data_IF_538516749956
#
_entry.id   IF_538516749956
#
_cell.length_a   1.000
_cell.length_b   1.000
_cell.length_c   1.000
_cell.angle_alpha   90.00
_cell.angle_beta   90.00
_cell.angle_gamma   90.00
#
_symmetry.space_group_name_H-M   'P 1'
#
loop_
_entity.id
_entity.type
_entity.pdbx_description
1 polymer ?
#
# COMPACT_ATOMS: atom_id res chain seq x y z
N UNK A 1 -7.70 -4.43 -17.82
CA UNK A 1 -6.76 -3.48 -17.25
C UNK A 1 -5.91 -4.04 -16.03
N UNK A 2 -4.23 -3.81 -16.41
CA UNK A 2 -3.04 -4.24 -15.44
C UNK A 2 -3.40 -3.27 -14.68
N UNK A 3 -3.81 -3.42 -13.49
CA UNK A 3 -3.55 -2.49 -12.28
C UNK A 3 -2.08 -2.70 -12.06
N UNK A 4 -1.32 -1.41 -11.46
CA UNK A 4 0.15 -1.49 -11.18
C UNK A 4 0.40 -1.24 -9.67
N UNK A 5 1.22 -1.10 -9.05
CA UNK A 5 1.95 -0.67 -8.16
C UNK A 5 1.89 0.89 -8.27
N UNK A 6 1.96 1.36 -9.35
CA UNK A 6 1.81 3.05 -9.70
C UNK A 6 0.58 3.60 -9.13
N UNK A 7 -0.95 2.77 -9.14
CA UNK A 7 -2.42 3.11 -9.08
C UNK A 7 -2.41 2.76 -7.77
N UNK A 8 -1.39 1.82 -6.89
CA UNK A 8 -1.65 1.48 -5.14
C UNK A 8 -1.15 2.95 -4.23
N UNK A 9 0.20 3.37 -5.38
CA UNK A 9 0.97 4.41 -4.76
C UNK A 9 -0.07 5.73 -4.67
N UNK A 10 -0.93 6.10 -5.99
CA UNK A 10 -1.36 6.89 -6.14
C UNK A 10 -3.01 6.95 -4.92
N UNK A 11 -3.25 5.95 -4.83
CA UNK A 11 -4.58 5.95 -4.12
C UNK A 11 -3.97 6.22 -2.54
N UNK A 12 -2.62 5.75 -2.03
CA UNK A 12 -2.20 6.23 -0.63
C UNK A 12 -1.93 7.48 -0.63
N UNK A 13 -1.63 8.41 -1.69
CA UNK A 13 -0.88 9.72 -1.92
C UNK A 13 -2.30 10.22 -1.39
N UNK A 14 -3.62 9.98 -2.33
CA UNK A 14 -5.11 10.32 -1.84
C UNK A 14 -5.25 10.17 -0.46
N UNK A 15 -5.50 8.95 -0.47
CA UNK A 15 -5.82 8.69 1.48
C UNK A 15 -4.55 9.54 2.42
N UNK A 16 -3.24 9.96 2.07
CA UNK A 16 -2.83 10.63 2.77
C UNK A 16 -3.43 12.54 2.67
N UNK A 17 -3.95 12.99 1.53
CA UNK A 17 -4.60 13.50 1.70
C UNK A 17 -5.94 13.89 2.73
N UNK A 18 -6.67 12.88 2.78
CA UNK A 18 -8.18 12.60 3.18
C UNK A 18 -7.65 12.24 4.97
N UNK A 19 -6.54 11.91 5.30
CA UNK A 19 -6.22 11.52 6.66
C UNK A 19 -5.85 12.98 7.26
N UNK A 20 -4.91 13.58 6.35
CA UNK A 20 -4.67 14.96 6.68
C UNK A 20 -5.77 15.82 6.91
N UNK A 21 -7.29 15.66 6.45
CA UNK A 21 -8.01 16.40 6.40
C UNK A 21 -9.32 16.39 7.66
N UNK A 22 -8.88 14.95 8.11
CA UNK A 22 -9.67 14.20 9.48
C UNK A 22 -10.38 13.62 8.82
N UNK A 23 -11.27 13.26 7.89
CA UNK A 23 -11.90 12.45 7.22
C UNK A 23 -12.14 11.15 7.16
N UNK A 24 -12.13 10.32 8.46
CA UNK A 24 -11.56 9.19 8.79
C UNK A 24 -12.62 8.17 8.51
N UNK A 25 -13.68 8.71 8.08
CA UNK A 25 -15.11 7.63 7.73
C UNK A 25 -14.52 7.41 6.00
N UNK A 26 -14.30 8.36 5.34
CA UNK A 26 -13.58 8.28 3.67
C UNK A 26 -12.12 7.89 4.02
N UNK A 27 -11.50 7.82 4.83
CA UNK A 27 -10.22 6.77 5.20
C UNK A 27 -10.00 6.01 5.01
N UNK A 28 -10.74 5.23 5.79
CA UNK A 28 -11.19 3.79 6.22
C UNK A 28 -11.74 3.35 4.93
N UNK A 29 -13.11 3.39 4.53
CA UNK A 29 -13.01 2.96 3.26
C UNK A 29 -12.15 2.80 1.81
N UNK A 30 -11.27 4.29 1.85
CA UNK A 30 -10.37 4.01 1.47
C UNK A 30 -9.02 2.90 1.30
N UNK A 31 -8.80 2.89 2.42
CA UNK A 31 -7.78 2.03 2.88
C UNK A 31 -8.28 0.74 2.78
N UNK A 32 -9.53 0.60 3.14
CA UNK A 32 -10.07 -0.49 2.79
C UNK A 32 -9.84 -1.55 1.28
N UNK A 33 -10.14 -0.50 0.18
CA UNK A 33 -10.21 -0.13 -1.22
C UNK A 33 -8.93 -0.71 -1.50
N UNK A 34 -7.45 0.21 -0.62
CA UNK A 34 -6.03 -0.27 -1.17
C UNK A 34 -6.14 -1.80 -0.38
N UNK A 35 -6.29 -1.96 0.82
CA UNK A 35 -6.39 -3.53 1.10
C UNK A 35 -6.91 -4.95 0.20
N UNK A 36 -8.08 -4.70 -0.48
CA UNK A 36 -8.91 -5.47 -1.25
C UNK A 36 -8.03 -5.50 -2.45
N UNK A 37 -7.54 -4.93 -3.02
CA UNK A 37 -6.78 -4.80 -4.64
C UNK A 37 -5.34 -5.01 -3.95
N UNK A 38 -4.71 -4.82 -3.10
CA UNK A 38 -3.36 -5.77 -2.82
C UNK A 38 -3.42 -7.34 -2.71
N UNK A 39 -4.88 -7.62 -2.11
CA UNK A 39 -4.96 -8.97 -1.85
C UNK A 39 -5.14 -9.88 -3.34
N UNK A 40 -5.64 -8.48 -3.83
CA UNK A 40 -6.33 -9.09 -5.55
C UNK A 40 -4.58 -9.57 -6.32
N UNK A 41 -3.78 -8.53 -6.57
CA UNK A 41 -2.21 -8.63 -6.84
C UNK A 41 -1.41 -8.79 -6.54
N UNK A 42 -1.04 -9.51 -4.68
CA UNK A 42 -0.09 -9.59 -4.00
C UNK A 42 0.21 -11.68 -4.63
N UNK A 43 -0.48 -12.23 -5.78
CA UNK A 43 -0.14 -13.29 -5.74
C UNK A 43 0.42 -13.44 -7.35
N UNK A 44 0.84 -12.09 -8.05
CA UNK A 44 1.26 -12.05 -9.24
C UNK A 44 3.20 -11.51 -8.63
N UNK A 45 2.92 -10.41 -7.05
CA UNK A 45 4.04 -10.40 -6.63
C UNK A 45 4.46 -11.13 -6.28
N UNK A 46 4.26 -12.24 -5.74
CA UNK A 46 4.87 -13.64 -5.43
C UNK A 46 5.59 -14.07 -6.39
N UNK A 47 5.99 -14.17 -7.73
CA UNK A 47 6.80 -14.20 -8.50
C UNK A 47 8.12 -13.86 -8.37
N UNK A 48 7.83 -12.56 -7.73
CA UNK A 48 8.90 -12.15 -7.88
C UNK A 48 10.07 -11.32 -6.57
N UNK A 49 9.13 -11.46 -5.85
CA UNK A 49 9.60 -11.43 -4.43
C UNK A 49 9.34 -12.23 -3.13
N UNK A 50 9.99 -12.79 -2.09
CA UNK A 50 10.18 -13.34 -1.30
C UNK A 50 8.74 -13.33 -0.26
N UNK A 51 7.95 -14.34 0.43
CA UNK A 51 6.86 -14.50 1.00
C UNK A 51 6.74 -13.00 2.60
N UNK A 52 7.92 -12.91 2.38
CA UNK A 52 8.12 -12.41 4.05
C UNK A 52 8.22 -10.62 3.51
N UNK A 53 8.34 -10.18 2.90
CA UNK A 53 7.99 -8.84 1.82
C UNK A 53 6.58 -8.62 1.88
N UNK A 54 6.41 -9.70 1.33
CA UNK A 54 4.57 -9.47 1.08
C UNK A 54 3.52 -9.59 2.72
N UNK A 55 4.10 -10.45 3.05
CA UNK A 55 3.96 -10.53 4.29
C UNK A 55 3.82 -8.99 5.61
N UNK A 56 5.27 -8.14 5.23
CA UNK A 56 5.43 -7.10 5.47
C UNK A 56 4.32 -6.05 5.40
N UNK A 57 3.95 -6.41 3.55
CA UNK A 57 3.17 -5.37 3.10
C UNK A 57 1.72 -5.68 3.97
N UNK A 58 1.17 -6.82 3.97
CA UNK A 58 -0.16 -7.28 4.59
C UNK A 58 0.31 -6.41 5.88
N UNK A 59 0.87 -6.23 7.10
CA UNK A 59 1.13 -6.35 8.13
C UNK A 59 1.01 -4.93 8.45
N UNK A 60 2.01 -4.11 7.47
CA UNK A 60 1.23 -2.42 7.19
C UNK A 60 0.31 -1.89 6.66
N UNK A 61 -0.74 -2.81 5.98
CA UNK A 61 -2.38 -2.14 5.62
C UNK A 61 -3.08 -2.25 6.92
N UNK A 62 -2.93 -3.56 7.47
CA UNK A 62 -3.60 -3.93 8.77
C UNK A 62 -3.09 -2.55 10.08
N UNK A 63 -2.13 -2.16 10.12
CA UNK A 63 -1.05 -0.95 10.97
C UNK A 63 -1.77 0.53 10.28
N UNK A 64 -2.41 0.40 9.04
CA UNK A 64 -2.65 1.56 8.73
C UNK A 64 -4.34 1.89 8.52
N UNK A 65 -4.91 0.71 8.96
CA UNK A 65 -6.02 0.56 9.04
C UNK A 65 -6.64 0.88 10.80
N UNK A 66 -5.93 -0.14 11.47
CA UNK A 66 -5.74 0.26 12.74
C UNK A 66 -5.85 1.57 12.99
N UNK A 67 -4.80 2.62 12.77
CA UNK A 67 -4.24 3.84 12.81
C UNK A 67 -5.33 5.18 12.40
N UNK A 68 -6.14 4.39 11.35
CA UNK A 68 -7.46 5.22 10.80
C UNK A 68 -8.59 4.97 11.94
N UNK A 69 -8.81 3.62 12.09
CA UNK A 69 -9.74 3.94 13.30
C UNK A 69 -9.17 4.31 14.39
N UNK A 70 -8.33 4.34 14.67
CA UNK A 70 -8.02 4.95 16.05
C UNK A 70 -7.94 6.71 15.75
N UNK A 71 -8.28 7.01 14.90
CA UNK A 71 -8.00 8.26 14.56
C UNK A 71 -6.63 9.60 15.13
N UNK A 72 -5.69 8.60 14.71
CA UNK A 72 -4.13 9.14 14.97
C UNK A 72 -3.65 9.71 13.98
N UNK A 73 -4.22 10.76 13.75
CA UNK A 73 -3.78 11.89 12.90
C UNK A 73 -2.23 11.65 12.30
N UNK A 74 -0.98 11.36 13.63
CA UNK A 74 0.31 11.67 13.45
C UNK A 74 0.53 9.43 12.66
N UNK A 75 0.23 8.97 13.48
CA UNK A 75 0.40 7.44 13.32
C UNK A 75 -0.25 6.85 11.66
N UNK A 76 -1.51 7.88 11.62
CA UNK A 76 -1.79 7.08 10.21
C UNK A 76 -1.04 7.60 9.22
N UNK A 77 -0.44 8.96 9.33
CA UNK A 77 0.16 9.75 8.18
C UNK A 77 1.87 8.98 8.07
N UNK A 78 2.23 8.75 9.05
CA UNK A 78 3.49 7.60 9.10
C UNK A 78 3.51 6.33 8.79
N UNK A 79 2.34 5.27 8.64
CA UNK A 79 1.85 4.53 8.52
C UNK A 79 1.63 4.36 6.72
N UNK A 80 0.81 4.82 6.63
CA UNK A 80 0.23 5.65 4.56
C UNK A 80 1.84 5.85 4.02
N UNK A 81 2.55 6.83 5.07
CA UNK A 81 4.29 6.79 4.06
C UNK A 81 4.95 5.60 3.85
N UNK A 82 5.21 4.53 5.16
CA UNK A 82 5.46 3.68 5.31
C UNK A 82 5.56 2.76 3.79
N UNK A 83 3.67 2.33 3.96
CA UNK A 83 2.96 2.17 2.99
C UNK A 83 3.70 2.20 1.55
N UNK A 84 3.67 3.07 1.09
CA UNK A 84 3.90 4.27 -0.05
C UNK A 84 5.13 4.06 -0.46
N UNK A 85 6.26 3.75 0.64
CA UNK A 85 7.68 3.22 0.32
C UNK A 85 7.77 1.92 -0.01
N UNK A 86 7.10 1.31 0.63
CA UNK A 86 7.09 0.06 0.39
C UNK A 86 6.71 -0.18 -1.28
N UNK A 87 5.53 -0.11 -1.59
CA UNK A 87 4.98 0.01 -2.85
C UNK A 87 5.62 0.50 -3.75
N UNK A 88 6.60 1.67 -3.65
CA UNK A 88 7.55 2.08 -4.33
C UNK A 88 8.92 0.78 -4.66
N UNK A 89 9.13 -0.05 -3.81
CA UNK A 89 10.57 -0.21 -3.69
C UNK A 89 9.72 -1.91 -4.70
N UNK A 90 8.35 -2.42 -4.38
CA UNK A 90 7.79 -3.18 -5.30
C UNK A 90 7.47 -3.05 -6.73
N UNK A 91 7.42 -1.53 -6.58
CA UNK A 91 7.70 -1.15 -8.48
C UNK A 91 8.92 -1.05 -8.63
N UNK A 92 10.17 -0.80 -8.36
CA UNK A 92 11.13 -0.63 -8.56
C UNK A 92 12.18 -1.83 -8.77
N UNK A 93 11.79 -3.18 -8.37
CA UNK A 93 12.42 -4.33 -8.27
C UNK A 93 11.64 -5.22 -9.63
N UNK A 94 9.99 -4.63 -9.33
CA UNK A 94 9.39 -5.66 -10.83
C UNK A 94 10.51 -5.13 -12.20
N UNK A 95 10.96 -3.95 -12.30
CA UNK A 95 11.85 -3.22 -13.29
C UNK A 95 12.86 -4.29 -13.58
N UNK A 96 13.55 -4.06 -11.96
CA UNK A 96 15.28 -4.75 -12.18
C UNK A 96 14.94 -6.48 -12.61
N UNK A 97 13.99 -7.11 -12.48
CA UNK A 97 13.86 -8.77 -12.50
C UNK A 97 13.45 -8.32 -13.50
N UNK A 98 12.48 -7.79 -14.22
CA UNK A 98 12.33 -7.72 -15.76
C UNK A 98 13.81 -7.32 -16.81
N UNK A 99 14.32 -6.17 -16.08
CA UNK A 99 15.63 -6.20 -17.29
C UNK A 99 16.59 -7.30 -16.92
N UNK A 100 16.70 -8.08 -15.58
CA UNK A 100 17.81 -8.99 -15.55
C UNK A 100 17.19 -10.30 -16.87
N UNK A 101 15.88 -10.80 -17.01
CA UNK A 101 15.63 -11.86 -17.76
C UNK A 101 15.38 -11.38 -18.97
N UNK A 102 15.51 -10.25 -19.89
CA UNK A 102 15.70 -9.39 -21.13
C UNK A 102 16.46 -9.43 -21.88
#
# INVERSE_FOLDING_TARGET
>A
MTTTTADLIKEINALQKVIAAGHWETAKVQAEAITSRWTRIEPFWSLFFNDNYLQDIELKLADLTQQIKGKSHLNAQISATNLKVMFTQLSRGQHLTLSNLL
#
